data_IF_197592942222
#
_entry.id   IF_197592942222
#
_cell.length_a   1.000
_cell.length_b   1.000
_cell.length_c   1.000
_cell.angle_alpha   90.00
_cell.angle_beta   90.00
_cell.angle_gamma   90.00
#
_symmetry.space_group_name_H-M   'P 1'
#
loop_
_entity.id
_entity.type
_entity.pdbx_description
1 polymer ?
#
# COMPACT_ATOMS: atom_id res chain seq x y z
N UNK A 1 -9.84 -26.27 15.93
CA UNK A 1 -8.47 -25.43 14.84
C UNK A 1 -8.93 -24.63 13.99
N UNK A 2 -9.93 -25.10 12.91
CA UNK A 2 -10.84 -24.38 11.95
C UNK A 2 -11.69 -22.72 12.55
N UNK A 3 -12.12 -22.46 13.55
CA UNK A 3 -12.64 -21.65 14.29
C UNK A 3 -11.78 -20.50 14.74
N UNK A 4 -10.78 -20.81 15.31
CA UNK A 4 -9.41 -20.06 16.10
C UNK A 4 -8.89 -19.48 14.58
N UNK A 5 -8.53 -20.41 13.29
CA UNK A 5 -8.09 -20.25 12.01
C UNK A 5 -9.10 -18.60 11.56
N UNK A 6 -10.64 -18.80 11.46
CA UNK A 6 -11.59 -18.04 10.92
C UNK A 6 -11.68 -16.59 11.68
N UNK A 7 -11.08 -17.03 12.97
CA UNK A 7 -11.17 -15.87 13.66
C UNK A 7 -10.11 -14.66 13.28
N UNK A 8 -8.62 -15.29 13.45
CA UNK A 8 -7.72 -14.35 12.85
C UNK A 8 -7.74 -13.73 11.68
N UNK A 9 -7.77 -14.79 10.99
CA UNK A 9 -8.42 -13.80 9.35
C UNK A 9 -9.21 -12.83 9.59
N UNK A 10 -10.35 -13.10 10.38
CA UNK A 10 -11.18 -11.25 10.59
C UNK A 10 -10.80 -10.66 11.49
N UNK A 11 -9.90 -10.96 12.64
CA UNK A 11 -9.45 -9.47 12.84
C UNK A 11 -8.55 -9.32 12.05
N UNK A 12 -7.22 -9.91 11.46
CA UNK A 12 -6.20 -9.32 10.56
C UNK A 12 -7.03 -8.28 9.38
N UNK A 13 -8.22 -8.91 8.78
CA UNK A 13 -9.24 -7.83 7.88
C UNK A 13 -9.82 -6.77 8.92
N UNK A 14 -10.02 -6.49 9.42
CA UNK A 14 -10.33 -5.50 10.90
C UNK A 14 -9.43 -4.87 11.34
N UNK A 15 -8.50 -5.30 11.37
CA UNK A 15 -7.05 -4.18 11.85
C UNK A 15 -6.77 -3.73 10.58
N UNK A 16 -6.55 -4.56 9.03
CA UNK A 16 -6.31 -3.69 8.17
C UNK A 16 -6.87 -2.61 7.76
N UNK A 17 -8.35 -2.73 7.70
CA UNK A 17 -9.27 -1.90 7.18
C UNK A 17 -8.92 -0.33 8.49
N UNK A 18 -8.92 -0.66 10.00
CA UNK A 18 -9.02 0.71 10.75
C UNK A 18 -7.25 1.49 10.54
N UNK A 19 -6.37 0.59 9.40
CA UNK A 19 -4.91 0.94 9.45
C UNK A 19 -5.20 2.03 8.11
N UNK A 20 -5.99 1.28 7.11
CA UNK A 20 -6.29 2.27 5.72
C UNK A 20 -7.12 3.35 6.18
N UNK A 21 -8.25 3.36 7.22
CA UNK A 21 -8.83 4.76 7.27
C UNK A 21 -8.07 5.60 7.94
N UNK A 22 -7.40 5.16 8.86
CA UNK A 22 -6.38 6.20 9.79
C UNK A 22 -5.65 6.50 8.80
N UNK A 23 -4.66 5.99 7.68
CA UNK A 23 -4.36 6.51 6.86
C UNK A 23 -5.12 7.90 5.79
N UNK A 24 -5.90 7.47 5.26
CA UNK A 24 -7.08 8.54 4.88
C UNK A 24 -7.25 9.51 5.74
N UNK A 25 -7.74 9.31 6.56
CA UNK A 25 -7.98 10.37 7.54
C UNK A 25 -6.57 11.28 7.73
N UNK A 26 -5.70 10.89 8.08
CA UNK A 26 -4.55 11.56 8.06
C UNK A 26 -4.00 12.45 6.62
N UNK A 27 -4.19 11.45 5.60
CA UNK A 27 -3.69 12.27 4.08
C UNK A 27 -4.95 13.29 4.09
N UNK A 28 -5.97 13.03 4.93
CA UNK A 28 -7.04 14.34 4.24
C UNK A 28 -7.14 15.46 5.36
N UNK A 29 -6.20 15.18 6.35
CA UNK A 29 -6.28 16.69 7.10
C UNK A 29 -5.14 17.35 6.96
N UNK A 30 -5.20 19.04 6.75
CA UNK A 30 -4.30 20.14 6.44
C UNK A 30 -3.76 20.24 7.33
N UNK A 31 -2.27 20.46 6.84
CA UNK A 31 -1.47 20.85 7.24
C UNK A 31 -0.58 20.14 8.33
N UNK A 32 -0.23 18.77 8.35
CA UNK A 32 0.30 17.74 9.50
C UNK A 32 1.85 17.95 8.52
N UNK A 33 2.70 17.94 9.42
CA UNK A 33 3.94 17.15 8.80
C UNK A 33 3.97 16.29 9.18
N UNK A 34 5.27 15.83 8.25
CA UNK A 34 5.43 14.08 8.16
C UNK A 34 4.11 13.33 8.04
N UNK A 35 3.58 14.05 6.80
CA UNK A 35 2.20 13.30 6.59
C UNK A 35 2.24 12.04 5.61
N UNK A 36 3.36 11.80 4.84
CA UNK A 36 3.33 11.49 3.56
C UNK A 36 3.96 9.86 4.35
N UNK A 37 4.95 10.28 5.20
CA UNK A 37 5.56 8.95 5.53
C UNK A 37 4.35 8.01 6.95
N UNK A 38 3.95 8.98 7.38
CA UNK A 38 2.97 8.73 8.06
C UNK A 38 1.44 7.44 7.75
N UNK A 39 1.08 8.77 6.80
CA UNK A 39 0.28 7.77 5.88
C UNK A 39 0.83 6.72 5.17
N UNK A 40 2.12 6.51 4.19
CA UNK A 40 2.97 5.04 3.97
C UNK A 40 3.05 3.89 4.51
N UNK A 41 3.20 4.49 6.17
CA UNK A 41 3.51 3.24 7.36
C UNK A 41 2.06 2.70 7.27
N UNK A 42 1.40 3.42 7.63
CA UNK A 42 -0.16 2.83 7.19
C UNK A 42 -1.13 2.09 6.51
N UNK A 43 -0.53 2.18 5.25
CA UNK A 43 -1.31 2.18 3.73
C UNK A 43 -0.33 0.87 3.89
N UNK A 44 1.00 0.51 4.13
CA UNK A 44 1.79 -0.57 3.98
C UNK A 44 1.47 -1.74 4.99
N UNK A 45 0.97 -0.91 6.47
CA UNK A 45 0.60 -2.08 7.39
C UNK A 45 -1.17 -2.42 7.17
N UNK A 46 -1.88 -1.86 6.37
CA UNK A 46 -3.14 -2.30 5.85
C UNK A 46 -2.64 -3.34 5.28
N UNK A 47 -2.01 -3.36 4.18
CA UNK A 47 -1.43 -3.93 2.98
C UNK A 47 -0.73 -5.66 3.45
N UNK A 48 -0.22 -5.32 4.90
CA UNK A 48 0.44 -6.68 5.01
C UNK A 48 -0.55 -7.14 5.59
N UNK A 49 -1.35 -6.79 6.98
CA UNK A 49 -2.60 -7.09 7.41
C UNK A 49 -3.50 -7.66 5.98
N UNK A 50 -3.97 -7.38 5.32
CA UNK A 50 -4.76 -7.90 4.24
C UNK A 50 -4.24 -9.01 3.72
N UNK A 51 -2.58 -8.99 3.23
CA UNK A 51 -2.04 -9.98 2.53
C UNK A 51 -1.81 -11.39 3.60
N UNK A 52 -1.91 -11.21 4.89
CA UNK A 52 -1.48 -12.54 5.74
C UNK A 52 -3.12 -12.18 5.72
N UNK A 53 -4.00 -12.15 5.92
CA UNK A 53 -5.38 -12.39 5.79
C UNK A 53 -5.89 -13.14 4.58
N UNK A 54 -5.31 -12.93 3.43
CA UNK A 54 -5.76 -13.72 1.73
C UNK A 54 -4.76 -14.79 2.10
N UNK A 55 -3.46 -15.01 2.80
CA UNK A 55 -2.95 -16.36 2.51
C UNK A 55 -3.68 -17.32 3.87
N UNK A 56 -4.49 -16.79 5.21
CA UNK A 56 -5.22 -17.47 5.52
C UNK A 56 -6.42 -18.45 4.99
N UNK A 57 -6.82 -17.32 4.17
CA UNK A 57 -8.02 -17.26 3.71
C UNK A 57 -7.86 -18.58 2.69
N UNK A 58 -6.70 -18.39 1.81
CA UNK A 58 -6.66 -19.17 -0.20
C UNK A 58 -5.70 -20.15 -0.29
N UNK A 59 -4.69 -19.66 1.20
CA UNK A 59 -3.01 -20.63 0.79
C UNK A 59 -3.01 -21.30 1.93
N UNK A 60 -3.85 -22.46 1.65
CA UNK A 60 -3.78 -23.55 2.87
C UNK A 60 -2.63 -23.88 3.16
N UNK A 61 -1.95 -23.95 2.49
CA UNK A 61 -0.04 -24.63 2.48
C UNK A 61 0.82 -23.70 3.02
N UNK A 62 0.39 -22.36 3.15
CA UNK A 62 1.24 -21.41 3.54
C UNK A 62 1.19 -20.64 4.97
N UNK A 63 2.20 -21.11 5.76
CA UNK A 63 1.76 -20.01 7.44
C UNK A 63 1.94 -18.84 7.05
N UNK A 64 1.04 -17.68 8.12
CA UNK A 64 1.95 -16.87 8.38
C UNK A 64 2.55 -16.32 9.35
N UNK A 65 2.82 -17.24 10.01
CA UNK A 65 3.90 -17.80 11.54
C UNK A 65 5.46 -18.33 11.29
N UNK A 66 6.30 -17.42 11.58
CA UNK A 66 7.69 -18.59 11.58
C UNK A 66 7.94 -18.88 12.46
N UNK A 67 8.57 -20.25 12.71
CA UNK A 67 8.83 -21.17 13.48
C UNK A 67 9.52 -20.48 15.32
N UNK A 68 9.64 -19.39 14.88
CA UNK A 68 9.56 -18.26 16.82
C UNK A 68 8.74 -17.57 16.75
N UNK A 69 7.24 -17.95 16.13
CA UNK A 69 6.20 -17.51 16.87
C UNK A 69 5.91 -15.59 16.15
N UNK A 70 6.91 -15.42 15.27
CA UNK A 70 6.54 -14.26 14.43
C UNK A 70 5.53 -14.57 13.75
N UNK A 71 5.38 -13.24 12.81
CA UNK A 71 4.63 -13.46 11.80
C UNK A 71 5.28 -12.78 10.11
N UNK A 72 5.71 -13.53 9.44
CA UNK A 72 6.32 -13.47 8.33
C UNK A 72 5.97 -11.98 7.49
N UNK A 73 7.46 -11.93 7.27
CA UNK A 73 7.67 -10.37 6.65
C UNK A 73 6.68 -9.73 5.55
N UNK A 74 6.53 -8.33 5.31
CA UNK A 74 5.69 -8.24 3.86
C UNK A 74 5.82 -8.62 2.98
N UNK A 75 7.14 -8.64 2.34
CA UNK A 75 8.09 -9.27 1.44
C UNK A 75 7.18 -10.88 1.34
N UNK A 76 7.70 -11.30 2.12
CA UNK A 76 7.42 -12.70 1.78
C UNK A 76 5.88 -12.49 1.76
N UNK A 77 5.02 -12.40 2.67
CA UNK A 77 3.22 -12.20 2.16
C UNK A 77 3.24 -12.18 1.03
N UNK A 78 3.57 -10.74 0.43
CA UNK A 78 3.30 -10.25 -0.53
C UNK A 78 3.88 -11.47 -1.75
N UNK A 79 4.72 -11.71 -1.68
CA UNK A 79 5.41 -13.06 -3.00
C UNK A 79 4.34 -14.25 -2.91
N UNK A 80 3.97 -14.59 -1.38
CA UNK A 80 3.21 -16.00 -1.59
C UNK A 80 1.96 -15.31 -2.27
N UNK A 81 1.37 -13.97 -2.09
CA UNK A 81 -0.12 -13.89 -2.66
C UNK A 81 0.33 -13.56 -4.11
N UNK A 82 1.03 -12.83 -4.61
CA UNK A 82 1.64 -12.79 -6.15
C UNK A 82 1.43 -14.24 -6.40
N UNK A 83 2.22 -15.13 -6.30
CA UNK A 83 2.34 -16.07 -6.89
C UNK A 83 1.10 -17.00 -6.77
N UNK A 84 0.17 -17.03 -6.02
CA UNK A 84 -1.15 -17.93 -5.75
C UNK A 84 -2.00 -17.44 -7.02
N UNK A 85 -2.27 -15.58 -6.83
CA UNK A 85 -2.85 -15.09 -8.09
C UNK A 85 -2.30 -15.13 -9.14
N UNK A 86 -1.35 -15.10 -9.48
CA UNK A 86 -0.73 -15.17 -10.65
C UNK A 86 -0.66 -16.28 -11.72
N UNK A 87 -0.65 -17.66 -10.48
CA UNK A 87 -0.83 -18.83 -11.16
C UNK A 87 -2.42 -19.06 -11.45
N UNK A 88 -3.06 -17.94 -11.30
CA UNK A 88 -5.12 -18.47 -11.40
C UNK A 88 -5.32 -17.26 -12.62
N UNK A 89 -4.57 -16.23 -12.52
CA UNK A 89 -4.53 -15.04 -14.26
C UNK A 89 -3.36 -14.45 -14.24
N UNK A 90 -2.81 -14.95 -14.81
CA UNK A 90 -0.82 -14.32 -15.09
C UNK A 90 -1.08 -13.03 -14.68
N UNK A 91 -0.37 -12.49 -14.48
CA UNK A 91 -0.29 -10.94 -14.86
C UNK A 91 -0.87 -9.91 -13.79
N UNK A 92 -2.35 -10.41 -13.25
CA UNK A 92 -3.02 -9.21 -12.66
C UNK A 92 -2.96 -9.09 -11.70
N UNK A 93 -1.86 -9.39 -10.53
CA UNK A 93 -1.24 -8.70 -9.59
C UNK A 93 0.12 -8.39 -10.02
N UNK A 94 0.72 -8.27 -10.71
CA UNK A 94 2.21 -7.06 -11.09
C UNK A 94 2.11 -6.27 -10.97
N UNK A 95 1.41 -5.34 -11.60
CA UNK A 95 1.34 -3.54 -11.09
C UNK A 95 1.17 -3.21 -9.44
N UNK A 96 0.43 -4.02 -9.18
CA UNK A 96 0.08 -3.99 -7.36
C UNK A 96 1.17 -4.31 -6.55
N UNK A 97 2.03 -5.61 -7.39
CA UNK A 97 3.02 -6.13 -6.43
C UNK A 97 4.60 -5.21 -6.50
N UNK A 98 4.22 -4.68 -7.89
CA UNK A 98 5.62 -3.36 -8.22
C UNK A 98 5.22 -2.14 -7.82
N UNK A 99 4.07 -1.62 -7.50
CA UNK A 99 3.37 -0.23 -6.65
C UNK A 99 3.68 -0.78 -5.10
N UNK A 100 3.40 -1.53 -4.67
CA UNK A 100 3.97 -1.95 -2.87
C UNK A 100 5.06 -2.54 -2.92
N UNK A 101 6.06 -2.93 -3.84
CA UNK A 101 7.47 -2.98 -3.61
C UNK A 101 7.80 -1.65 -3.90
N UNK A 102 7.90 -0.71 -4.37
CA UNK A 102 8.34 0.62 -4.40
C UNK A 102 7.95 1.39 -3.21
N UNK A 103 6.51 1.00 -2.78
CA UNK A 103 6.34 2.22 -1.47
C UNK A 103 7.06 1.45 -0.60
N UNK A 104 7.56 0.13 -0.16
CA UNK A 104 8.17 -0.68 0.33
C UNK A 104 9.78 0.16 0.94
N UNK A 105 10.15 -0.04 -0.52
CA UNK A 105 11.37 0.49 -0.87
C UNK A 105 11.44 1.92 -0.18
N UNK A 106 10.64 2.78 -0.34
CA UNK A 106 10.29 4.07 0.09
C UNK A 106 10.03 4.59 2.21
N UNK A 107 9.41 2.83 2.50
CA UNK A 107 8.69 3.34 3.90
C UNK A 107 10.08 2.56 4.46
N UNK A 108 10.90 1.91 4.06
CA UNK A 108 12.59 1.29 4.46
C UNK A 108 13.64 2.59 4.66
N UNK A 109 13.78 3.14 3.89
CA UNK A 109 14.71 4.63 3.58
C UNK A 109 13.83 5.95 4.23
N UNK A 110 12.45 6.14 5.03
CA UNK A 110 11.93 7.27 5.30
C UNK A 110 12.68 7.88 6.17
N UNK A 111 13.57 7.14 7.13
CA UNK A 111 14.54 7.61 7.96
C UNK A 111 15.69 8.50 7.49
N UNK A 112 16.24 8.40 6.04
CA UNK A 112 16.94 8.78 5.88
C UNK A 112 16.50 9.84 4.24
N UNK A 113 15.14 9.91 4.12
CA UNK A 113 14.89 10.11 2.58
C UNK A 113 13.81 11.51 2.61
N UNK A 114 13.64 12.19 3.83
CA UNK A 114 13.18 13.61 3.69
C UNK A 114 13.02 14.41 2.70
N UNK A 115 12.83 14.30 1.59
CA UNK A 115 12.50 15.50 0.59
C UNK A 115 11.75 16.03 0.26
N UNK A 116 10.95 16.76 0.07
CA UNK A 116 9.50 17.84 -0.23
C UNK A 116 9.63 17.77 -1.93
N UNK A 117 10.52 17.61 -2.47
CA UNK A 117 10.42 17.40 -3.85
C UNK A 117 9.91 15.81 -4.22
N UNK A 118 9.99 14.92 -3.55
CA UNK A 118 9.21 13.63 -4.15
C UNK A 118 7.87 13.48 -3.33
N UNK A 119 6.67 13.97 -2.35
CA UNK A 119 5.90 14.58 -1.67
C UNK A 119 5.03 14.20 -3.15
N UNK A 120 4.86 15.01 -4.21
CA UNK A 120 3.84 14.14 -4.83
C UNK A 120 4.17 12.87 -5.78
N UNK A 121 5.30 12.53 -5.66
CA UNK A 121 5.15 11.15 -6.63
C UNK A 121 5.15 9.92 -5.58
N UNK A 122 5.16 10.20 -3.90
CA UNK A 122 4.82 9.57 -2.86
C UNK A 122 3.34 9.19 -3.20
N UNK A 123 3.04 10.96 -2.92
CA UNK A 123 0.94 10.80 -2.88
C UNK A 123 0.29 9.55 -4.28
N UNK A 124 1.22 9.66 -5.70
CA UNK A 124 0.57 9.28 -6.85
C UNK A 124 0.58 7.55 -6.53
N UNK A 125 2.04 7.17 -5.80
CA UNK A 125 2.22 5.55 -5.16
C UNK A 125 0.86 5.80 -4.53
N UNK A 126 0.62 6.31 -3.22
CA UNK A 126 -0.04 6.00 -2.10
C UNK A 126 -1.19 5.82 -2.81
N UNK A 127 -1.54 7.15 -3.28
CA UNK A 127 -3.55 7.14 -3.72
C UNK A 127 -3.64 5.75 -4.50
N UNK A 128 -2.48 5.12 -5.97
CA UNK A 128 -2.81 4.12 -6.30
C UNK A 128 -3.04 3.02 -5.82
N UNK A 129 -2.23 2.76 -4.47
CA UNK A 129 -2.02 1.79 -3.12
C UNK A 129 -3.38 1.43 -2.73
N UNK A 130 -3.98 2.38 -2.40
CA UNK A 130 -5.33 3.10 -1.77
C UNK A 130 -6.22 2.56 -2.50
N UNK A 131 -6.55 3.11 -3.60
CA UNK A 131 -7.37 2.79 -4.40
C UNK A 131 -7.25 0.92 -4.99
N UNK A 132 -6.00 0.45 -5.03
CA UNK A 132 -5.93 -0.75 -5.24
C UNK A 132 -6.19 -1.89 -4.21
N UNK A 133 -6.27 -1.31 -3.26
CA UNK A 133 -6.55 -2.00 -1.96
C UNK A 133 -8.14 -2.30 -1.46
N UNK A 134 -8.63 -1.13 -1.96
CA UNK A 134 -10.07 -1.28 -1.75
C UNK A 134 -10.88 -1.93 -2.49
N UNK A 135 -10.72 -2.20 -4.28
CA UNK A 135 -10.65 -3.28 -4.34
C UNK A 135 -10.00 -5.02 -4.70
N UNK A 136 -8.71 -5.29 -4.19
CA UNK A 136 -8.48 -6.43 -3.58
C UNK A 136 -9.33 -6.92 -2.24
N UNK A 137 -9.52 -5.70 -1.41
CA UNK A 137 -10.49 -6.37 -0.37
C UNK A 137 -12.05 -7.08 -0.65
N UNK A 138 -12.62 -6.07 -1.84
CA UNK A 138 -13.61 -6.19 -2.59
C UNK A 138 -13.54 -7.84 -3.05
N UNK A 139 -12.88 -7.76 -4.03
CA UNK A 139 -12.62 -9.22 -4.70
C UNK A 139 -12.33 -10.23 -4.14
N UNK A 140 -11.50 -10.12 -2.74
CA UNK A 140 -11.05 -11.41 -2.65
C UNK A 140 -12.02 -11.69 -0.86
N UNK A 141 -12.55 -10.81 -0.59
CA UNK A 141 -12.88 -11.18 1.23
C UNK A 141 -14.68 -10.95 0.60
N UNK A 142 -15.27 -9.88 -0.09
CA UNK A 142 -16.27 -9.77 -0.43
C UNK A 142 -16.66 -8.51 0.42
N UNK A 143 -16.06 -7.63 0.67
CA UNK A 143 -16.48 -6.81 1.64
C UNK A 143 -16.32 -5.11 0.97
N UNK A 144 -17.23 -4.41 0.88
CA UNK A 144 -16.90 -3.03 0.71
C UNK A 144 -17.03 -2.44 1.63
N UNK A 145 -15.72 -2.26 1.98
CA UNK A 145 -15.26 -1.44 3.35
C UNK A 145 -15.98 -0.29 2.96
N UNK A 146 -15.92 0.60 2.14
CA UNK A 146 -16.18 2.10 1.73
C UNK A 146 -17.77 2.55 2.07
N UNK A 147 -18.45 1.09 1.47
CA UNK A 147 -20.07 1.09 1.94
C UNK A 147 -20.32 0.89 3.30
N UNK A 148 -19.34 0.36 4.00
CA UNK A 148 -19.29 -0.03 5.66
C UNK A 148 -19.43 0.94 6.64
N UNK A 149 -17.87 1.47 5.79
CA UNK A 149 -17.92 2.82 7.14
C UNK A 149 -18.39 3.97 6.94
N UNK A 150 -19.76 4.13 6.34
CA UNK A 150 -20.67 5.30 5.76
C UNK A 150 -19.73 6.56 5.17
N UNK A 151 -18.31 6.60 4.69
CA UNK A 151 -17.86 7.38 4.43
C UNK A 151 -18.59 8.34 3.40
N UNK A 152 -19.11 9.72 3.56
CA UNK A 152 -19.80 10.76 2.58
C UNK A 152 -18.47 11.79 2.57
N UNK A 153 -17.65 11.56 1.53
CA UNK A 153 -16.92 12.65 1.13
C UNK A 153 -17.63 14.20 0.62
N UNK A 154 -17.67 15.34 1.65
CA UNK A 154 -18.29 16.46 1.07
C UNK A 154 -17.47 17.02 -0.40
N UNK A 155 -18.12 16.84 -0.82
CA UNK A 155 -17.52 17.60 -3.01
C UNK A 155 -16.73 18.88 -2.47
N UNK A 156 -15.89 19.00 -1.96
CA UNK A 156 -14.72 20.37 -1.78
C UNK A 156 -13.98 20.23 -2.74
N UNK A 157 -13.63 21.36 -3.80
CA UNK A 157 -13.00 21.66 -4.59
C UNK A 157 -11.28 21.07 -5.16
N UNK A 158 -11.72 19.54 -5.30
CA UNK A 158 -9.88 19.53 -5.25
C UNK A 158 -9.24 20.17 -6.21
N UNK A 159 -8.22 20.60 -5.53
CA UNK A 159 -7.30 21.50 -6.39
C UNK A 159 -6.05 20.51 -6.44
N UNK A 160 -5.26 19.16 -7.05
CA UNK A 160 -4.40 18.62 -7.08
C UNK A 160 -3.11 19.73 -6.59
N UNK A 161 -2.43 19.41 -5.91
CA UNK A 161 -1.15 20.36 -5.34
C UNK A 161 0.16 20.29 -6.29
N UNK A 162 0.05 19.47 -7.48
CA UNK A 162 1.02 19.85 -8.78
C UNK A 162 0.15 19.49 -9.42
N UNK A 163 0.89 19.44 -10.65
CA UNK A 163 0.31 18.68 -12.20
C UNK A 163 1.22 17.20 -12.38
N UNK A 164 -0.05 16.73 -12.96
CA UNK A 164 0.84 14.91 -13.04
C UNK A 164 1.75 15.49 -14.35
N UNK A 165 1.37 15.88 -15.11
CA UNK A 165 2.48 16.31 -16.19
C UNK A 165 4.24 16.85 -15.95
N UNK A 166 3.80 17.33 -15.08
CA UNK A 166 5.58 17.33 -14.15
C UNK A 166 6.46 16.67 -13.60
N UNK A 167 5.73 15.17 -13.91
CA UNK A 167 6.21 13.94 -13.23
C UNK A 167 6.46 12.90 -14.12
N UNK A 168 5.36 13.07 -14.85
CA UNK A 168 5.67 12.17 -16.28
C UNK A 168 6.62 12.41 -17.44
N UNK A 169 7.09 13.56 -17.13
CA UNK A 169 8.41 13.90 -18.31
C UNK A 169 9.62 13.67 -17.57
N UNK A 170 10.65 13.36 -18.34
CA UNK A 170 12.43 13.43 -18.63
C UNK A 170 12.52 14.70 -17.71
N UNK A 171 12.49 15.10 -17.38
CA UNK A 171 12.41 16.99 -16.89
C UNK A 171 12.19 16.62 -15.31
N UNK A 172 11.62 15.89 -14.45
CA UNK A 172 11.13 15.60 -13.40
C UNK A 172 12.52 15.33 -12.34
N UNK A 173 13.03 14.25 -13.37
CA UNK A 173 14.21 13.47 -12.29
C UNK A 173 15.41 14.52 -12.32
N UNK A 174 15.75 16.02 -13.41
CA UNK A 174 16.31 16.80 -13.54
C UNK A 174 16.45 17.77 -12.50
N UNK A 175 15.12 18.27 -12.18
CA UNK A 175 14.87 18.75 -11.06
C UNK A 175 15.39 18.17 -9.65
N UNK A 176 15.42 17.20 -9.60
CA UNK A 176 15.57 16.64 -7.78
C UNK A 176 17.35 16.96 -7.42
N UNK A 177 17.60 17.51 -6.69
CA UNK A 177 19.08 17.71 -5.83
C UNK A 177 19.44 16.56 -5.40
N UNK A 178 18.70 15.47 -4.47
CA UNK A 178 19.26 14.24 -4.15
C UNK A 178 19.81 13.47 -5.06
N UNK A 179 20.95 12.76 -4.78
CA UNK A 179 21.52 11.91 -6.02
C UNK A 179 20.37 10.75 -5.34
N UNK A 180 19.74 9.79 -4.55
CA UNK A 180 19.28 9.26 -3.97
C UNK A 180 17.72 9.73 -4.25
N UNK A 181 17.22 10.46 -4.33
CA UNK A 181 16.06 10.42 -5.04
C UNK A 181 15.60 10.75 -6.22
N UNK A 182 16.83 11.21 -7.07
CA UNK A 182 17.30 10.47 -8.25
C UNK A 182 16.78 9.27 -8.94
N UNK A 183 18.13 8.45 -8.27
CA UNK A 183 18.16 6.53 -8.18
C UNK A 183 16.51 6.26 -7.70
N UNK A 184 15.90 6.28 -6.85
CA UNK A 184 14.62 5.99 -6.45
C UNK A 184 13.09 6.39 -7.40
N UNK A 185 13.64 7.66 -8.70
CA UNK A 185 12.50 7.41 -9.51
C UNK A 185 12.97 6.87 -10.57
N UNK A 186 14.35 6.54 -10.44
CA UNK A 186 14.97 6.22 -12.32
C UNK A 186 14.78 4.61 -11.66
N UNK A 187 14.67 3.66 -10.65
CA UNK A 187 14.29 2.29 -10.96
C UNK A 187 13.12 2.23 -10.93
N UNK A 188 11.83 3.18 -10.84
CA UNK A 188 10.44 2.58 -10.97
C UNK A 188 10.31 3.19 -12.56
N UNK A 189 11.25 4.05 -13.44
CA UNK A 189 10.92 4.07 -14.66
C UNK A 189 11.49 2.91 -15.83
N UNK A 190 12.18 1.58 -14.84
CA UNK A 190 13.33 0.90 -15.42
C UNK A 190 12.06 -0.67 -15.88
N UNK A 191 10.39 -0.39 -15.19
CA UNK A 191 9.80 -1.53 -15.98
C UNK A 191 8.92 -0.91 -16.49
#
# INVERSE_FOLDING_TARGET
MAQKKKMIQANLLKNSAAAYFAAVEIHNKPNIPYRYETVTLLIMNAWELALKAYIRKHIKKKSIFESNGHTIPFKTALAYVAEHINLQQPKCFNAIEENLSTIEGYRNNIVHFYNEQLEPYIFMLVAKSAANYVEFVKKHFSKDIMAEEGLFILPLGFKLPFRPEDFLSKKAATKLDSPKAKEFMEADKAV
#
